data_IF_845993614529
#
_entry.id   IF_845993614529
#
_cell.length_a   1.000
_cell.length_b   1.000
_cell.length_c   1.000
_cell.angle_alpha   90.00
_cell.angle_beta   90.00
_cell.angle_gamma   90.00
#
_symmetry.space_group_name_H-M   'P 1'
#
loop_
_entity.id
_entity.type
_entity.pdbx_description
1 polymer ?
#
# COMPACT_ATOMS: atom_id res chain seq x y z
N UNK A 1 -19.37 -14.15 22.58
CA UNK A 1 -18.03 -14.22 22.98
C UNK A 1 -16.89 -12.66 22.36
N UNK A 2 -16.23 -12.24 23.29
CA UNK A 2 -15.25 -11.37 23.15
C UNK A 2 -13.82 -11.29 22.63
N UNK A 3 -13.80 -10.58 20.88
CA UNK A 3 -12.44 -11.19 20.53
C UNK A 3 -11.76 -9.94 20.12
N UNK A 4 -10.56 -9.50 20.92
CA UNK A 4 -9.95 -8.46 20.62
C UNK A 4 -8.04 -9.15 20.34
N UNK A 5 -8.22 -9.80 19.43
CA UNK A 5 -6.88 -10.31 18.97
C UNK A 5 -6.90 -9.07 17.08
N UNK A 6 -7.59 -8.95 16.88
CA UNK A 6 -7.98 -8.12 15.84
C UNK A 6 -9.24 -7.92 14.99
N UNK A 7 -9.21 -6.31 15.04
CA UNK A 7 -9.95 -6.05 13.35
C UNK A 7 -10.71 -6.65 12.19
N UNK A 8 -9.95 -7.61 12.01
CA UNK A 8 -10.07 -9.06 10.86
C UNK A 8 -10.99 -9.75 11.56
N UNK A 9 -11.30 -10.11 12.87
CA UNK A 9 -12.31 -11.56 13.00
C UNK A 9 -13.66 -10.45 12.95
N UNK A 10 -13.92 -9.30 12.25
CA UNK A 10 -15.41 -8.69 12.04
C UNK A 10 -16.00 -9.75 11.24
N UNK A 11 -17.46 -9.89 11.57
CA UNK A 11 -18.49 -10.99 10.29
C UNK A 11 -19.51 -9.67 10.30
N UNK A 12 -20.09 -10.13 8.80
CA UNK A 12 -20.50 -9.52 7.93
C UNK A 12 -22.58 -9.22 8.42
N UNK A 13 -22.90 -8.09 9.05
CA UNK A 13 -23.76 -7.83 9.70
C UNK A 13 -24.93 -8.52 8.76
N UNK A 14 -26.35 -8.42 9.15
CA UNK A 14 -27.06 -8.85 8.37
C UNK A 14 -27.57 -8.03 7.14
N UNK A 15 -27.32 -6.46 7.26
CA UNK A 15 -27.80 -5.59 6.22
C UNK A 15 -26.57 -5.80 5.68
N UNK A 16 -25.14 -6.14 5.34
CA UNK A 16 -24.31 -6.35 4.60
C UNK A 16 -24.46 -7.65 3.88
N UNK A 17 -24.81 -8.77 4.74
CA UNK A 17 -25.20 -10.13 4.03
C UNK A 17 -26.18 -10.01 2.76
N UNK A 18 -27.83 -9.16 3.10
CA UNK A 18 -28.74 -8.65 2.43
C UNK A 18 -28.37 -7.97 1.30
N UNK A 19 -27.17 -7.22 1.06
CA UNK A 19 -26.49 -6.31 0.42
C UNK A 19 -25.61 -7.49 -0.70
N UNK A 20 -24.80 -7.81 -0.14
CA UNK A 20 -24.55 -9.42 -0.98
C UNK A 20 -24.58 -10.19 -1.85
N UNK A 21 -26.32 -10.68 -0.98
CA UNK A 21 -27.26 -11.57 -1.75
C UNK A 21 -27.67 -11.13 -3.07
N UNK A 22 -28.26 -9.41 -2.88
CA UNK A 22 -28.79 -8.79 -4.33
C UNK A 22 -27.92 -8.43 -4.92
N UNK A 23 -26.85 -8.30 -5.13
CA UNK A 23 -26.00 -7.91 -5.70
C UNK A 23 -25.62 -8.42 -7.42
N UNK A 24 -26.16 -7.84 -8.33
CA UNK A 24 -25.95 -8.35 -9.83
C UNK A 24 -24.32 -8.82 -9.83
N UNK A 25 -24.09 -9.73 -10.44
CA UNK A 25 -22.92 -9.98 -10.31
C UNK A 25 -22.07 -10.64 -12.02
N UNK A 26 -21.23 -10.85 -12.63
CA UNK A 26 -21.06 -11.08 -13.92
C UNK A 26 -19.48 -12.00 -13.71
N UNK A 27 -18.73 -11.60 -14.78
CA UNK A 27 -17.58 -11.90 -14.79
C UNK A 27 -16.32 -10.98 -14.99
N UNK A 28 -15.67 -10.96 -13.81
CA UNK A 28 -14.79 -10.05 -13.86
C UNK A 28 -13.62 -9.76 -14.77
N UNK A 29 -12.80 -10.90 -15.23
CA UNK A 29 -11.86 -10.81 -16.13
C UNK A 29 -12.60 -10.25 -17.36
N UNK A 30 -13.66 -10.18 -17.39
CA UNK A 30 -14.41 -10.06 -18.88
C UNK A 30 -14.65 -8.50 -18.63
N UNK A 31 -14.62 -7.79 -17.51
CA UNK A 31 -14.91 -6.76 -16.99
C UNK A 31 -16.71 -6.49 -16.92
N UNK A 32 -17.47 -7.60 -16.62
CA UNK A 32 -18.86 -7.96 -16.83
C UNK A 32 -19.38 -7.73 -15.56
N UNK A 33 -18.86 -8.04 -14.37
CA UNK A 33 -19.45 -7.43 -12.89
C UNK A 33 -20.03 -6.10 -12.53
N UNK A 34 -21.31 -5.85 -12.47
CA UNK A 34 -21.59 -4.33 -12.16
C UNK A 34 -21.03 -3.99 -10.57
N UNK A 35 -21.06 -5.29 -9.94
CA UNK A 35 -21.02 -4.72 -8.75
C UNK A 35 -19.16 -4.29 -8.27
N UNK A 36 -18.41 -5.29 -8.65
CA UNK A 36 -17.21 -4.92 -8.89
C UNK A 36 -16.65 -3.41 -9.57
N UNK A 37 -17.86 -3.27 -10.18
CA UNK A 37 -16.98 -2.47 -11.60
C UNK A 37 -17.64 -0.88 -10.08
N UNK A 38 -18.90 -0.91 -9.55
CA UNK A 38 -19.45 0.13 -8.88
C UNK A 38 -18.33 0.39 -7.99
N UNK A 39 -17.64 -0.88 -7.10
CA UNK A 39 -17.06 -0.63 -6.16
C UNK A 39 -15.43 0.19 -6.67
N UNK A 40 -14.86 -0.44 -7.49
CA UNK A 40 -13.98 0.53 -8.01
C UNK A 40 -14.22 1.87 -8.14
N UNK A 41 -15.57 1.70 -8.72
CA UNK A 41 -15.51 4.01 -9.21
C UNK A 41 -15.93 4.43 -8.46
N UNK A 42 -16.69 4.18 -7.26
CA UNK A 42 -16.59 4.69 -5.93
C UNK A 42 -15.20 4.95 -5.51
N UNK A 43 -14.45 3.52 -5.23
CA UNK A 43 -13.10 3.99 -4.16
C UNK A 43 -12.40 5.09 -4.88
N UNK A 44 -12.34 5.19 -6.56
CA UNK A 44 -11.47 5.65 -7.02
C UNK A 44 -12.43 7.18 -7.31
N UNK A 45 -13.55 7.79 -7.18
CA UNK A 45 -14.03 9.04 -7.17
C UNK A 45 -13.74 9.43 -5.86
N UNK A 46 -14.34 8.77 -4.72
CA UNK A 46 -13.75 8.84 -3.23
C UNK A 46 -12.48 9.46 -2.55
N UNK A 47 -11.40 8.65 -3.50
CA UNK A 47 -10.12 9.24 -3.30
C UNK A 47 -9.27 10.39 -4.01
N UNK A 48 -10.20 10.93 -4.86
CA UNK A 48 -9.74 11.47 -6.50
C UNK A 48 -8.47 10.67 -7.23
N UNK A 49 -8.92 9.53 -7.27
CA UNK A 49 -7.86 8.83 -8.36
C UNK A 49 -8.56 8.39 -9.79
N UNK A 50 -7.72 8.11 -10.54
CA UNK A 50 -8.36 7.80 -11.91
C UNK A 50 -9.26 6.49 -12.05
N UNK A 51 -8.49 5.44 -11.59
CA UNK A 51 -9.32 4.29 -11.31
C UNK A 51 -8.61 2.95 -9.99
N UNK A 52 -9.26 2.43 -9.49
CA UNK A 52 -9.36 2.03 -8.55
C UNK A 52 -9.29 -0.16 -9.16
N UNK A 53 -8.63 -0.70 -7.78
CA UNK A 53 -8.92 -2.61 -7.88
C UNK A 53 -9.24 -3.24 -6.79
N UNK A 54 -10.04 -4.24 -7.42
CA UNK A 54 -10.41 -4.79 -6.08
C UNK A 54 -9.44 -6.49 -6.20
N UNK A 55 -8.97 -6.71 -5.07
CA UNK A 55 -8.33 -7.31 -4.94
C UNK A 55 -8.67 -8.13 -3.52
N UNK A 56 -8.59 -9.78 -3.66
CA UNK A 56 -8.75 -10.46 -2.45
C UNK A 56 -8.43 -10.32 -1.17
N UNK A 57 -7.12 -9.50 -1.10
CA UNK A 57 -6.29 -9.42 0.59
C UNK A 57 -5.49 -8.18 -0.01
N UNK A 58 -5.27 -7.50 1.11
CA UNK A 58 -3.97 -6.61 1.48
C UNK A 58 -3.07 -6.71 0.95
N UNK A 59 -2.95 -7.87 1.59
CA UNK A 59 -1.30 -8.54 0.87
C UNK A 59 -0.80 -8.77 -0.47
N UNK A 60 -2.26 -9.12 -1.25
CA UNK A 60 -1.94 -8.93 -2.95
C UNK A 60 -2.09 -7.68 -3.47
N UNK A 61 -2.48 -6.44 -2.93
CA UNK A 61 -2.87 -5.07 -2.92
C UNK A 61 -1.42 -4.24 -2.62
N UNK A 62 -1.04 -4.79 -1.48
CA UNK A 62 0.80 -4.27 -1.87
C UNK A 62 1.21 -5.15 -2.71
N UNK A 63 1.50 -6.29 -2.88
CA UNK A 63 2.54 -6.93 -4.04
C UNK A 63 2.04 -6.30 -5.32
N UNK A 64 0.71 -6.50 -5.39
CA UNK A 64 0.58 -5.62 -7.09
C UNK A 64 1.04 -3.93 -7.21
N UNK A 65 0.74 -3.21 -6.12
CA UNK A 65 1.25 -1.78 -5.87
C UNK A 65 2.83 -1.83 -6.04
N UNK A 66 3.10 -2.58 -5.36
CA UNK A 66 4.95 -2.99 -5.51
C UNK A 66 5.55 -3.31 -6.70
N UNK A 67 4.90 -4.24 -7.16
CA UNK A 67 4.86 -4.55 -8.68
C UNK A 67 4.96 -3.86 -9.88
N UNK A 68 3.73 -2.99 -9.83
CA UNK A 68 3.26 -2.02 -10.44
C UNK A 68 4.39 -0.59 -10.76
N UNK A 69 4.58 -0.11 -9.16
CA UNK A 69 5.40 0.86 -9.41
C UNK A 69 7.44 0.50 -9.71
N UNK A 70 7.54 -0.53 -9.15
CA UNK A 70 9.07 -0.98 -9.32
C UNK A 70 9.07 -2.44 -10.42
N UNK A 71 10.30 -1.92 -10.93
CA UNK A 71 10.67 -3.01 -12.04
C UNK A 71 11.41 -3.88 -11.15
N UNK A 72 12.34 -5.09 -12.12
CA UNK A 72 13.13 -5.81 -11.56
C UNK A 72 14.10 -5.00 -11.40
N UNK A 73 15.23 -5.28 -10.08
CA UNK A 73 16.18 -4.45 -9.54
C UNK A 73 15.98 -3.37 -9.21
N UNK A 74 14.91 -2.20 -9.49
CA UNK A 74 14.48 -1.04 -8.46
C UNK A 74 14.17 -1.44 -6.89
N UNK A 75 14.18 -0.59 -6.00
CA UNK A 75 14.05 -0.22 -4.66
C UNK A 75 12.94 0.32 -4.53
N UNK A 76 12.49 -0.05 -3.18
CA UNK A 76 11.37 0.67 -2.91
C UNK A 76 11.41 1.01 -1.16
N UNK A 77 11.95 2.34 0.03
CA UNK A 77 12.13 2.47 0.77
C UNK A 77 10.74 2.53 1.61
N UNK A 78 11.19 1.42 2.86
CA UNK A 78 9.85 1.37 3.52
C UNK A 78 10.08 1.41 5.24
N UNK A 79 9.52 1.35 6.11
CA UNK A 79 9.63 1.11 7.79
C UNK A 79 9.99 -0.31 7.84
N UNK A 80 11.14 -1.02 8.89
CA UNK A 80 11.31 -1.71 9.01
C UNK A 80 9.90 -2.60 9.97
N UNK A 81 9.43 -1.75 10.72
CA UNK A 81 7.41 -2.92 10.99
C UNK A 81 6.60 -2.32 9.89
N UNK A 82 6.46 -2.02 9.02
CA UNK A 82 5.68 -1.89 7.60
C UNK A 82 5.28 -2.96 7.58
N UNK A 83 3.93 -3.70 6.62
CA UNK A 83 2.87 -4.46 6.47
C UNK A 83 3.90 -5.19 5.41
N UNK A 84 4.14 -4.30 4.30
CA UNK A 84 3.88 -4.73 2.94
C UNK A 84 5.96 -5.29 2.98
N UNK A 85 6.62 -4.60 3.82
CA UNK A 85 8.05 -5.55 4.10
C UNK A 85 8.42 -6.37 5.02
N UNK A 86 7.80 -6.41 6.47
CA UNK A 86 7.96 -7.62 7.15
C UNK A 86 6.70 -8.69 7.46
N UNK A 87 5.51 -8.56 7.20
CA UNK A 87 4.15 -9.04 7.59
C UNK A 87 3.77 -9.64 6.01
N UNK A 88 4.68 -9.89 4.81
CA UNK A 88 3.63 -10.09 3.51
C UNK A 88 5.00 -11.37 2.64
N UNK A 89 5.90 -12.10 4.21
CA UNK A 89 6.67 -12.93 3.43
C UNK A 89 7.91 -12.25 2.39
N UNK A 90 8.10 -11.25 2.22
CA UNK A 90 9.06 -10.23 1.52
C UNK A 90 8.92 -10.86 -0.02
N UNK A 91 7.20 -10.83 -0.05
CA UNK A 91 6.59 -10.97 -1.81
C UNK A 91 7.56 -10.01 -2.71
N UNK A 92 7.79 -8.87 -2.29
CA UNK A 92 8.19 -7.79 -3.17
C UNK A 92 9.61 -8.75 -3.90
N UNK A 93 10.62 -8.78 -3.28
CA UNK A 93 11.50 -9.39 -2.71
C UNK A 93 11.47 -10.68 -3.49
N UNK A 94 11.28 -11.75 -2.96
CA UNK A 94 11.01 -12.96 -3.60
C UNK A 94 10.23 -13.57 -4.94
N UNK A 95 9.24 -12.73 -5.26
CA UNK A 95 8.61 -12.82 -6.15
C UNK A 95 8.96 -11.67 -7.36
N UNK A 96 8.50 -10.47 -7.07
CA UNK A 96 9.57 -9.44 -8.00
C UNK A 96 9.98 -8.72 -8.35
N UNK A 97 11.22 -9.31 -7.58
CA UNK A 97 12.76 -9.21 -7.73
C UNK A 97 12.87 -7.48 -7.62
N UNK A 98 12.41 -7.19 -6.49
CA UNK A 98 12.34 -5.94 -6.04
C UNK A 98 13.17 -5.63 -5.01
N UNK A 99 14.51 -5.08 -4.39
CA UNK A 99 14.50 -4.98 -3.37
C UNK A 99 14.33 -3.87 -2.42
N UNK A 100 14.10 -4.14 -1.16
CA UNK A 100 13.43 -4.19 -0.14
C UNK A 100 14.88 -3.14 0.55
N UNK A 101 14.93 -1.78 0.97
CA UNK A 101 15.55 -0.69 2.00
C UNK A 101 14.59 -0.29 3.35
N UNK A 102 14.85 -1.13 3.96
CA UNK A 102 13.80 -0.71 5.49
C UNK A 102 15.00 -0.01 6.17
N UNK A 103 14.44 1.25 6.50
CA UNK A 103 14.68 2.12 7.81
C UNK A 103 13.71 1.90 9.12
N UNK A 104 14.13 1.92 10.23
CA UNK A 104 13.67 2.51 11.30
C UNK A 104 12.17 4.06 11.13
N UNK A 105 11.19 3.60 11.62
CA UNK A 105 10.07 4.94 12.30
C UNK A 105 10.21 5.41 12.95
N UNK A 106 10.44 6.67 13.06
CA UNK A 106 10.19 7.52 14.05
C UNK A 106 8.61 6.95 15.20
N UNK A 107 9.08 7.03 16.28
CA UNK A 107 7.87 7.15 17.57
C UNK A 107 6.49 7.37 17.12
N UNK A 108 6.63 8.28 16.48
CA UNK A 108 4.85 8.41 15.42
C UNK A 108 4.67 7.55 14.16
N UNK A 109 5.29 6.66 13.88
CA UNK A 109 5.65 6.45 12.67
C UNK A 109 5.56 6.89 11.33
N UNK A 110 5.99 7.91 11.06
CA UNK A 110 6.36 8.70 10.14
C UNK A 110 8.15 7.75 10.03
N UNK A 111 8.83 7.92 8.38
CA UNK A 111 9.85 7.85 8.18
C UNK A 111 10.35 9.04 8.00
N UNK A 112 11.43 9.51 8.74
CA UNK A 112 12.20 10.47 8.75
C UNK A 112 12.57 10.85 7.58
N UNK A 113 12.51 11.96 6.68
CA UNK A 113 12.48 11.99 5.43
C UNK A 113 14.17 12.32 4.94
N UNK A 114 15.38 12.81 6.10
CA UNK A 114 16.25 12.97 5.83
C UNK A 114 17.00 11.32 6.14
N UNK A 115 16.76 10.28 6.85
CA UNK A 115 16.87 8.91 6.57
C UNK A 115 16.29 8.77 5.57
N UNK A 116 15.29 8.65 4.80
CA UNK A 116 15.02 8.29 3.42
C UNK A 116 16.02 8.77 2.41
N UNK A 117 16.42 10.27 2.45
CA UNK A 117 17.41 10.77 1.61
C UNK A 117 18.51 10.20 1.68
N UNK A 118 19.25 9.83 2.94
CA UNK A 118 20.40 8.98 3.10
C UNK A 118 20.33 7.91 2.68
N UNK A 119 19.14 6.94 2.44
CA UNK A 119 18.96 5.48 1.47
C UNK A 119 18.23 5.78 0.11
N UNK A 120 18.32 6.81 -0.24
CA UNK A 120 18.36 6.98 -1.91
C UNK A 120 19.48 6.65 -2.33
N UNK A 121 19.54 5.68 -3.67
CA UNK A 121 20.87 5.18 -4.08
C UNK A 121 21.29 6.35 -5.63
N UNK A 122 22.63 6.63 -5.26
CA UNK A 122 22.92 7.14 -6.45
C UNK A 122 22.83 6.23 -8.14
N UNK A 123 22.89 6.78 -8.86
CA UNK A 123 22.82 6.43 -10.38
C UNK A 123 24.06 5.80 -10.50
N UNK A 124 24.51 4.68 -9.93
CA UNK A 124 26.27 3.88 -10.27
C UNK A 124 25.62 2.56 -10.14
N UNK A 125 25.95 1.34 -10.93
CA UNK A 125 25.92 0.13 -11.26
C UNK A 125 25.84 -0.90 -10.08
N UNK A 126 26.84 -0.07 -8.99
CA UNK A 126 26.79 -1.10 -7.52
C UNK A 126 25.45 -1.41 -6.69
N UNK A 127 24.46 0.06 -7.12
CA UNK A 127 23.26 -0.12 -6.23
C UNK A 127 22.10 -0.88 -7.10
N UNK A 128 20.92 -0.60 -6.19
CA UNK A 128 19.61 -0.89 -6.71
C UNK A 128 19.12 0.29 -7.22
N UNK A 129 18.29 0.52 -7.82
CA UNK A 129 17.53 1.93 -8.24
C UNK A 129 16.61 2.46 -7.42
N UNK A 130 16.51 3.09 -6.41
CA UNK A 130 15.75 3.42 -5.52
C UNK A 130 14.37 4.39 -6.81
N UNK A 131 13.04 3.70 -6.49
CA UNK A 131 12.06 3.96 -7.45
C UNK A 131 10.89 4.63 -5.91
N UNK A 132 10.60 4.29 -5.53
CA UNK A 132 9.32 4.19 -4.32
C UNK A 132 9.90 3.90 -2.96
N UNK A 133 8.75 5.44 -2.50
CA UNK A 133 8.78 5.65 -0.96
C UNK A 133 7.59 4.81 -0.42
N UNK A 134 7.43 3.66 0.15
CA UNK A 134 6.39 3.44 0.77
C UNK A 134 5.37 3.71 2.24
N UNK A 135 4.56 4.47 2.66
CA UNK A 135 4.47 4.72 4.38
C UNK A 135 3.40 3.58 4.14
N UNK A 136 3.11 3.72 5.72
CA UNK A 136 1.60 3.11 6.14
C UNK A 136 0.82 3.83 6.98
N UNK A 137 -0.65 3.91 6.92
CA UNK A 137 -1.28 5.22 7.88
C UNK A 137 -2.80 4.63 7.69
N UNK A 138 -3.24 3.73 8.82
CA UNK A 138 -2.82 4.00 10.16
C UNK A 138 -1.47 2.84 10.18
N UNK A 139 -0.17 3.25 11.11
CA UNK A 139 0.37 2.16 11.45
C UNK A 139 0.38 1.75 12.71
N UNK A 140 0.31 0.64 13.00
CA UNK A 140 0.05 0.31 14.67
C UNK A 140 -1.08 0.92 15.27
N UNK A 141 -1.94 1.56 14.71
CA UNK A 141 -3.27 2.31 14.89
C UNK A 141 -2.47 3.78 15.33
N UNK A 142 -1.27 4.13 15.31
CA UNK A 142 -0.89 5.57 14.94
C UNK A 142 -1.46 6.26 13.48
N UNK A 143 -1.71 7.19 13.48
CA UNK A 143 -2.69 8.54 12.15
C UNK A 143 -1.05 9.00 12.20
N UNK A 144 -0.55 9.15 11.07
CA UNK A 144 0.72 9.42 10.23
C UNK A 144 0.14 11.45 10.61
N UNK A 145 1.12 12.35 10.89
CA UNK A 145 0.61 13.45 10.70
C UNK A 145 0.42 14.14 9.31
N UNK A 146 -0.65 14.87 9.51
CA UNK A 146 -1.31 15.35 8.01
C UNK A 146 0.32 16.29 7.22
N UNK A 147 0.72 17.35 7.92
CA UNK A 147 2.08 18.26 7.86
C UNK A 147 2.82 16.84 7.18
N UNK A 148 3.51 16.09 7.87
CA UNK A 148 4.15 15.18 7.08
C UNK A 148 4.34 14.24 5.90
N UNK A 149 2.58 14.31 6.23
CA UNK A 149 1.80 13.38 4.30
C UNK A 149 2.33 14.43 3.31
N UNK A 150 2.36 16.13 3.51
CA UNK A 150 2.48 16.68 2.89
C UNK A 150 3.75 17.19 1.98
N UNK A 151 4.68 17.04 2.91
CA UNK A 151 6.56 17.07 3.37
C UNK A 151 6.83 15.52 2.26
N UNK A 152 5.91 14.62 2.67
CA UNK A 152 6.81 13.47 1.80
C UNK A 152 6.12 13.67 0.82
N UNK A 153 5.12 13.97 0.81
CA UNK A 153 4.68 13.94 -1.31
C UNK A 153 5.49 15.30 -2.05
N UNK A 154 6.18 16.26 -1.42
CA UNK A 154 6.56 17.48 -2.03
C UNK A 154 8.01 16.37 -2.24
N UNK A 155 8.71 15.97 -0.97
CA UNK A 155 9.82 14.95 -1.20
C UNK A 155 10.29 14.32 -2.51
N UNK A 156 9.13 13.26 -2.27
CA UNK A 156 8.72 12.44 -3.72
C UNK A 156 9.22 13.13 -4.73
N UNK A 157 8.41 14.20 -5.32
CA UNK A 157 8.04 14.67 -6.49
C UNK A 157 9.06 15.47 -6.39
N UNK A 158 10.03 15.98 -5.79
CA UNK A 158 11.70 16.85 -5.83
C UNK A 158 12.24 15.71 -6.66
N UNK A 159 12.60 14.33 -5.82
CA UNK A 159 13.19 13.62 -5.82
C UNK A 159 12.87 12.46 -7.07
N UNK A 160 12.06 12.55 -7.44
CA UNK A 160 11.65 11.86 -8.59
C UNK A 160 10.90 10.68 -8.38
N UNK A 161 10.73 10.40 -6.93
CA UNK A 161 10.01 9.30 -6.86
C UNK A 161 8.87 9.07 -6.57
N UNK A 162 8.36 7.41 -6.71
CA UNK A 162 7.14 7.35 -6.58
C UNK A 162 6.73 7.47 -5.19
N UNK A 163 5.23 7.16 -4.63
CA UNK A 163 4.72 7.62 -3.50
C UNK A 163 3.50 6.71 -3.07
N UNK A 164 3.85 5.44 -2.19
CA UNK A 164 2.46 4.86 -1.93
C UNK A 164 2.02 4.91 -0.82
N UNK A 165 0.96 4.29 -0.11
CA UNK A 165 0.88 4.30 1.26
C UNK A 165 -0.18 3.03 1.41
N UNK A 166 0.05 1.91 2.22
CA UNK A 166 -0.44 1.34 2.59
C UNK A 166 -2.05 1.68 3.84
N UNK A 167 -2.96 1.73 3.17
CA UNK A 167 -4.03 2.14 4.12
C UNK A 167 -4.96 1.33 4.48
N UNK A 168 -4.52 -0.01 4.79
CA UNK A 168 -5.47 -0.50 5.39
C UNK A 168 -6.50 -0.79 6.58
N UNK A 169 -5.98 -0.02 7.56
CA UNK A 169 -6.84 0.89 8.28
C UNK A 169 -6.97 2.47 8.48
#
# INVERSE_FOLDING_TARGET
MIDLRSDTVTRPSRAMLEAMMTAPVGDDVYGDDPTVNALQRYAADLSGKEAALFLPTGTQANLVALLSHCERGEEYIVGQGAHNYLYEAGGAAVLGSIQPQPIDAAADGTLPLENVAAKIKADDIHFARTRLLSLENTHNGKVLPRAYLKDAWAFTRERGLALHVDGAR
#
